data_IF_203504969908
#
_entry.id   IF_203504969908
#
_cell.length_a   1.000
_cell.length_b   1.000
_cell.length_c   1.000
_cell.angle_alpha   90.00
_cell.angle_beta   90.00
_cell.angle_gamma   90.00
#
_symmetry.space_group_name_H-M   'P 1'
#
loop_
_entity.id
_entity.type
_entity.pdbx_description
1 polymer ?
#
# COMPACT_ATOMS: atom_id res chain seq x y z
N UNK A 1 72.28 -27.49 26.56
CA UNK A 1 71.94 -28.03 27.41
C UNK A 1 70.38 -28.11 27.61
N UNK A 2 70.18 -29.19 28.06
CA UNK A 2 68.84 -29.40 28.50
C UNK A 2 67.93 -28.48 29.89
N UNK A 3 67.03 -28.74 29.46
CA UNK A 3 66.02 -28.87 31.19
C UNK A 3 64.59 -29.56 30.63
N UNK A 4 64.49 -30.47 30.42
CA UNK A 4 62.71 -30.97 30.58
C UNK A 4 62.30 -30.89 31.79
N UNK A 5 61.08 -30.18 31.85
CA UNK A 5 60.47 -30.51 33.05
C UNK A 5 58.88 -31.42 32.43
N UNK A 6 59.14 -32.65 33.38
CA UNK A 6 57.60 -33.59 33.59
C UNK A 6 56.80 -32.72 34.22
N UNK A 7 55.50 -32.55 33.93
CA UNK A 7 54.28 -32.39 34.64
C UNK A 7 53.51 -33.84 34.27
N UNK A 8 53.39 -34.09 36.03
CA UNK A 8 52.94 -35.23 36.53
C UNK A 8 51.08 -34.98 36.50
N UNK A 9 50.41 -36.25 35.61
CA UNK A 9 49.01 -35.88 35.86
C UNK A 9 48.42 -36.85 36.90
N UNK A 10 47.41 -35.54 37.61
CA UNK A 10 46.87 -36.11 39.17
C UNK A 10 45.48 -36.75 38.28
N UNK A 11 45.18 -37.43 38.42
CA UNK A 11 43.36 -38.46 38.34
C UNK A 11 42.47 -37.54 38.47
N UNK A 12 41.04 -36.73 38.31
CA UNK A 12 40.42 -36.68 38.79
C UNK A 12 39.08 -37.61 38.50
N UNK A 13 39.12 -38.50 39.32
CA UNK A 13 37.55 -39.48 39.37
C UNK A 13 36.39 -38.62 38.18
N UNK A 14 36.03 -38.78 37.30
CA UNK A 14 34.98 -38.17 36.09
C UNK A 14 34.01 -38.96 37.12
N UNK A 15 32.91 -38.56 37.73
CA UNK A 15 31.77 -39.10 38.36
C UNK A 15 30.74 -39.44 36.97
N UNK A 16 30.54 -40.51 36.54
CA UNK A 16 29.23 -41.00 35.15
C UNK A 16 28.09 -40.57 35.65
N UNK A 17 27.76 -39.63 35.40
CA UNK A 17 26.31 -39.05 35.37
C UNK A 17 25.67 -40.49 34.52
N UNK A 18 25.35 -41.05 35.16
CA UNK A 18 24.61 -42.20 34.18
C UNK A 18 23.25 -41.55 33.76
N UNK A 19 23.06 -41.13 32.17
CA UNK A 19 22.18 -40.69 31.32
C UNK A 19 20.84 -41.74 31.47
N UNK A 20 19.91 -41.73 32.59
CA UNK A 20 18.54 -42.13 32.09
C UNK A 20 18.18 -42.37 30.86
N UNK A 21 18.08 -43.50 30.02
CA UNK A 21 18.04 -43.22 28.45
C UNK A 21 16.40 -43.69 29.19
N UNK A 22 15.83 -42.35 29.31
CA UNK A 22 13.83 -42.54 29.09
C UNK A 22 13.62 -43.16 28.03
N UNK A 23 12.73 -44.32 28.04
CA UNK A 23 12.81 -45.72 27.03
C UNK A 23 12.08 -44.94 25.80
N UNK A 24 12.36 -45.72 24.83
CA UNK A 24 11.64 -44.79 23.45
C UNK A 24 10.29 -44.19 22.91
N UNK A 25 9.59 -45.48 23.98
CA UNK A 25 8.04 -45.99 23.90
C UNK A 25 7.60 -44.58 25.04
N UNK A 26 7.78 -43.87 26.33
CA UNK A 26 7.34 -42.97 27.02
C UNK A 26 7.90 -41.91 26.12
N UNK A 27 8.29 -41.23 25.47
CA UNK A 27 8.21 -40.43 24.45
C UNK A 27 7.79 -40.64 23.18
N UNK A 28 7.34 -41.48 22.90
CA UNK A 28 5.90 -41.46 21.80
C UNK A 28 5.06 -41.50 22.30
N UNK A 29 4.38 -42.16 23.77
CA UNK A 29 3.56 -41.95 24.44
C UNK A 29 3.37 -40.28 24.86
N UNK A 30 4.10 -39.52 25.29
CA UNK A 30 4.20 -38.39 25.51
C UNK A 30 3.50 -37.26 24.18
N UNK A 31 4.33 -37.96 22.81
CA UNK A 31 3.84 -37.10 22.17
C UNK A 31 2.60 -37.19 21.61
N UNK A 32 1.94 -38.15 21.51
CA UNK A 32 0.29 -38.23 21.21
C UNK A 32 -0.66 -37.97 21.90
N UNK A 33 0.17 -37.90 23.25
CA UNK A 33 -0.91 -37.58 24.40
C UNK A 33 -0.98 -35.61 23.81
N UNK A 34 0.15 -35.20 23.51
CA UNK A 34 0.57 -34.00 23.01
C UNK A 34 -0.90 -33.51 22.12
N UNK A 35 -0.50 -34.44 21.00
CA UNK A 35 -1.15 -34.71 19.67
C UNK A 35 -2.75 -34.39 20.50
N UNK A 36 -3.03 -35.76 21.06
CA UNK A 36 -4.65 -35.85 21.34
C UNK A 36 -5.07 -34.03 22.13
N UNK A 37 -4.26 -33.86 23.07
CA UNK A 37 -4.55 -32.62 23.80
C UNK A 37 -4.54 -31.49 22.65
N UNK A 38 -3.94 -31.32 21.88
CA UNK A 38 -3.98 -30.41 20.65
C UNK A 38 -5.00 -30.32 19.91
N UNK A 39 -5.63 -32.08 19.52
CA UNK A 39 -6.93 -32.08 18.74
C UNK A 39 -8.15 -32.02 19.50
N UNK A 40 -8.16 -32.56 20.90
CA UNK A 40 -9.38 -31.99 21.61
C UNK A 40 -9.47 -30.19 22.06
N UNK A 41 -8.65 -29.65 21.86
CA UNK A 41 -8.66 -28.19 22.29
C UNK A 41 -9.22 -27.46 20.68
N UNK A 42 -8.71 -28.26 20.16
CA UNK A 42 -9.01 -27.39 18.58
C UNK A 42 -10.64 -27.90 18.18
N UNK A 43 -11.18 -28.90 18.59
CA UNK A 43 -12.33 -29.44 18.71
C UNK A 43 -13.40 -28.61 19.80
N UNK A 44 -12.45 -28.39 21.00
CA UNK A 44 -13.24 -27.88 22.04
C UNK A 44 -13.66 -26.13 21.60
N UNK A 45 -12.37 -25.78 21.04
CA UNK A 45 -12.76 -24.10 21.37
C UNK A 45 -12.75 -23.47 19.42
N UNK A 46 -11.95 -24.28 18.89
CA UNK A 46 -12.11 -23.80 17.15
C UNK A 46 -13.07 -23.60 16.56
N UNK A 47 -13.54 -25.35 16.63
CA UNK A 47 -14.78 -25.30 15.80
C UNK A 47 -16.15 -24.29 16.45
N UNK A 48 -16.16 -24.64 17.82
CA UNK A 48 -17.30 -23.55 18.00
C UNK A 48 -17.54 -22.23 17.74
N UNK A 49 -16.13 -21.71 17.47
CA UNK A 49 -15.74 -20.45 17.09
C UNK A 49 -15.74 -20.23 15.53
N UNK A 50 -15.73 -20.82 14.71
CA UNK A 50 -15.81 -21.37 13.50
C UNK A 50 -17.31 -21.39 13.19
N UNK A 51 -18.10 -21.91 13.75
CA UNK A 51 -19.59 -22.45 13.73
C UNK A 51 -20.28 -21.45 14.02
N UNK A 52 -19.77 -20.58 14.90
CA UNK A 52 -20.40 -19.18 15.21
C UNK A 52 -20.64 -17.91 14.05
N UNK A 53 -19.05 -18.45 13.79
CA UNK A 53 -18.74 -17.07 12.54
C UNK A 53 -19.70 -17.59 11.70
N UNK A 54 -20.11 -19.09 10.94
CA UNK A 54 -21.01 -19.13 10.02
C UNK A 54 -22.36 -18.89 9.95
N UNK A 55 -22.72 -18.91 11.56
CA UNK A 55 -23.94 -18.56 11.82
C UNK A 55 -24.52 -17.11 11.61
N UNK A 56 -23.72 -16.45 12.32
CA UNK A 56 -23.62 -14.98 11.67
C UNK A 56 -24.08 -14.55 10.20
N UNK A 57 -23.35 -14.81 9.71
CA UNK A 57 -23.34 -14.41 8.28
C UNK A 57 -24.36 -15.10 7.57
N UNK A 58 -25.87 -16.24 8.37
CA UNK A 58 -26.75 -16.03 7.77
C UNK A 58 -27.85 -16.31 8.48
N UNK A 59 -28.10 -15.46 9.10
CA UNK A 59 -29.65 -15.20 10.04
C UNK A 59 -30.28 -14.42 9.14
N UNK A 60 -30.60 -14.86 7.98
CA UNK A 60 -32.32 -14.97 7.01
C UNK A 60 -33.48 -15.13 8.50
N UNK A 61 -33.70 -14.71 8.93
CA UNK A 61 -34.80 -14.92 9.55
C UNK A 61 -35.95 -15.03 8.35
N UNK A 62 -36.59 -15.95 8.52
CA UNK A 62 -37.84 -16.61 7.86
C UNK A 62 -39.01 -15.97 8.49
N UNK A 63 -39.45 -15.08 8.20
CA UNK A 63 -40.66 -14.25 9.08
C UNK A 63 -41.34 -15.73 8.52
N UNK A 64 -42.94 -15.36 9.48
CA UNK A 64 -43.80 -16.33 9.69
C UNK A 64 -43.89 -15.81 8.09
N UNK A 65 -45.30 -16.20 7.26
CA UNK A 65 -45.87 -16.05 6.29
C UNK A 65 -47.21 -15.07 6.50
N UNK A 66 -46.62 -13.94 6.00
CA UNK A 66 -47.73 -12.51 6.16
C UNK A 66 -48.78 -12.54 5.20
N UNK A 67 -49.76 -12.63 5.91
CA UNK A 67 -50.92 -12.15 4.98
C UNK A 67 -50.48 -11.00 3.86
N UNK A 68 -50.65 -11.36 2.52
CA UNK A 68 -50.55 -10.39 1.60
C UNK A 68 -51.02 -9.29 1.86
N UNK A 69 -50.89 -8.16 2.28
CA UNK A 69 -50.91 -6.43 2.63
C UNK A 69 -51.57 -6.18 1.23
N UNK A 70 -52.38 -5.46 0.81
CA UNK A 70 -52.32 -4.34 -0.90
C UNK A 70 -51.15 -3.65 -1.10
N UNK A 71 -50.81 -4.91 -2.01
CA UNK A 71 -49.61 -4.14 -3.10
C UNK A 71 -49.55 -2.45 -2.91
N UNK A 72 -48.82 -1.87 -2.04
CA UNK A 72 -48.29 -0.50 -2.21
C UNK A 72 -47.49 -0.52 -3.77
N UNK A 73 -48.47 0.90 -4.41
CA UNK A 73 -47.41 0.45 -5.59
C UNK A 73 -46.17 1.14 -5.13
N UNK A 74 -45.17 0.28 -5.95
CA UNK A 74 -43.86 0.02 -6.03
C UNK A 74 -43.53 1.59 -6.63
N UNK A 75 -42.55 2.55 -6.19
CA UNK A 75 -42.14 3.68 -6.61
C UNK A 75 -41.62 3.28 -7.64
N UNK A 76 -41.98 3.87 -9.19
CA UNK A 76 -41.42 3.81 -10.54
C UNK A 76 -39.95 4.24 -9.83
N UNK A 77 -38.92 3.89 -9.72
CA UNK A 77 -37.42 4.54 -9.39
C UNK A 77 -37.42 5.85 -10.34
N UNK A 78 -37.45 6.87 -9.63
CA UNK A 78 -37.73 8.15 -10.13
C UNK A 78 -36.24 7.66 -11.30
N UNK A 79 -36.08 8.38 -12.78
CA UNK A 79 -35.30 8.49 -13.32
C UNK A 79 -34.19 9.03 -12.70
N UNK A 80 -33.02 8.39 -12.43
CA UNK A 80 -31.87 8.33 -11.77
C UNK A 80 -31.38 10.10 -12.32
N UNK A 81 -32.06 10.90 -12.31
CA UNK A 81 -31.72 12.09 -13.15
C UNK A 81 -29.94 12.48 -12.93
N UNK A 82 -29.28 12.65 -14.17
CA UNK A 82 -27.80 13.19 -13.72
C UNK A 82 -27.82 14.05 -12.90
N UNK A 83 -26.93 14.44 -11.80
CA UNK A 83 -26.76 15.51 -11.20
C UNK A 83 -25.92 16.78 -11.86
N UNK A 84 -25.21 16.14 -13.07
CA UNK A 84 -24.32 17.03 -13.65
C UNK A 84 -23.93 16.56 -15.33
N UNK A 85 -25.16 17.19 -16.01
CA UNK A 85 -25.30 16.24 -17.04
C UNK A 85 -24.42 17.64 -17.75
N UNK A 86 -23.89 18.66 -17.52
CA UNK A 86 -22.87 19.43 -18.87
C UNK A 86 -21.75 19.29 -18.41
N UNK A 87 -21.59 18.44 -17.20
CA UNK A 87 -20.04 18.06 -17.23
C UNK A 87 -19.13 17.44 -18.53
N UNK A 88 -18.13 17.70 -18.96
CA UNK A 88 -17.31 16.90 -19.68
C UNK A 88 -17.36 15.55 -19.86
N UNK A 89 -17.31 14.78 -19.07
CA UNK A 89 -16.74 13.90 -18.81
C UNK A 89 -18.32 13.04 -18.69
N UNK A 90 -19.29 13.69 -18.81
CA UNK A 90 -20.79 12.70 -18.19
C UNK A 90 -20.96 12.28 -19.71
N UNK A 91 -21.30 13.30 -20.73
CA UNK A 91 -21.37 13.39 -22.22
C UNK A 91 -20.19 12.73 -23.12
N UNK A 92 -19.22 12.59 -22.44
CA UNK A 92 -18.18 11.60 -23.15
C UNK A 92 -18.43 10.16 -23.21
N UNK A 93 -17.89 9.83 -24.42
CA UNK A 93 -17.57 8.12 -24.43
C UNK A 93 -16.19 8.15 -23.76
N UNK A 94 -16.60 7.04 -22.73
CA UNK A 94 -15.44 6.79 -21.08
C UNK A 94 -14.14 6.16 -22.27
N UNK A 95 -15.27 5.14 -23.32
CA UNK A 95 -14.12 4.45 -24.00
C UNK A 95 -12.85 4.83 -24.96
N UNK A 96 -13.42 6.17 -25.31
CA UNK A 96 -12.73 6.91 -26.72
C UNK A 96 -11.45 7.62 -25.48
N UNK A 97 -11.50 8.00 -24.65
CA UNK A 97 -10.72 8.86 -23.40
C UNK A 97 -9.85 7.85 -22.73
N UNK A 98 -10.22 6.37 -22.98
CA UNK A 98 -9.35 5.40 -22.54
C UNK A 98 -7.94 5.13 -23.15
N UNK A 99 -6.90 4.90 -22.99
CA UNK A 99 -5.88 4.31 -23.17
C UNK A 99 -5.08 2.94 -22.48
N UNK A 100 -5.28 1.88 -23.34
CA UNK A 100 -4.47 0.52 -23.00
C UNK A 100 -3.01 0.99 -23.29
N UNK A 101 -2.46 0.46 -21.59
CA UNK A 101 -1.16 -0.12 -21.66
C UNK A 101 -0.68 -1.07 -21.77
N UNK A 102 -0.03 -1.36 -23.07
CA UNK A 102 0.13 -3.19 -23.18
C UNK A 102 1.58 -3.17 -23.00
N UNK A 103 1.51 -3.96 -21.97
CA UNK A 103 3.00 -4.91 -21.75
C UNK A 103 2.93 -6.54 -21.99
N UNK A 104 3.43 -6.73 -23.33
CA UNK A 104 3.53 -8.04 -23.91
C UNK A 104 3.83 -9.45 -22.96
N UNK A 105 4.83 -8.81 -21.71
CA UNK A 105 5.87 -9.74 -21.32
C UNK A 105 5.04 -10.11 -20.12
N UNK A 106 4.36 -9.13 -19.35
CA UNK A 106 3.60 -8.80 -17.96
C UNK A 106 2.08 -8.93 -18.01
N UNK A 107 1.64 -9.30 -16.89
CA UNK A 107 0.09 -9.59 -16.83
C UNK A 107 -0.34 -8.22 -15.46
N UNK A 108 0.75 -8.16 -15.02
CA UNK A 108 0.48 -7.23 -13.85
C UNK A 108 0.95 -5.87 -13.44
N UNK A 109 0.33 -5.29 -12.81
CA UNK A 109 1.29 -3.78 -12.59
C UNK A 109 0.58 -3.64 -10.95
N UNK A 110 1.54 -2.82 -9.94
CA UNK A 110 1.87 -2.16 -8.72
C UNK A 110 2.04 -1.04 -8.06
N UNK A 111 1.32 -0.09 -7.34
CA UNK A 111 2.38 0.88 -6.43
C UNK A 111 2.97 1.66 -7.36
N UNK A 112 2.11 2.37 -8.39
CA UNK A 112 2.65 3.32 -9.72
C UNK A 112 2.86 4.26 -8.97
N UNK A 113 3.69 5.73 -9.81
CA UNK A 113 4.00 7.04 -9.49
C UNK A 113 3.85 7.36 -10.88
N UNK A 114 3.06 8.31 -10.88
CA UNK A 114 3.10 9.68 -11.77
C UNK A 114 3.77 11.06 -11.98
N UNK A 115 4.75 10.55 -13.25
CA UNK A 115 5.77 12.15 -12.94
C UNK A 115 6.25 12.78 -13.89
N UNK A 116 4.81 14.40 -14.28
CA UNK A 116 5.42 14.75 -15.53
C UNK A 116 5.06 14.08 -16.59
N UNK A 117 3.89 13.54 -16.44
CA UNK A 117 2.84 12.69 -17.45
C UNK A 117 3.69 11.90 -18.11
N UNK A 118 4.25 11.05 -16.96
CA UNK A 118 4.67 9.48 -17.47
C UNK A 118 4.53 8.51 -15.94
N UNK A 119 4.18 8.01 -16.61
CA UNK A 119 3.92 6.51 -15.58
C UNK A 119 4.85 5.20 -15.31
N UNK A 120 5.24 5.22 -14.11
CA UNK A 120 6.63 4.44 -13.70
C UNK A 120 5.67 3.37 -12.60
N UNK A 121 5.37 2.26 -13.26
CA UNK A 121 4.35 1.28 -12.81
C UNK A 121 5.34 -0.44 -12.77
N UNK A 122 5.59 -1.00 -11.83
CA UNK A 122 5.96 -1.87 -11.32
C UNK A 122 5.72 -2.98 -12.40
N UNK A 123 5.94 -3.95 -13.06
CA UNK A 123 5.42 -5.06 -13.74
C UNK A 123 5.61 -6.28 -13.61
N UNK A 124 4.62 -7.01 -13.58
CA UNK A 124 5.36 -8.83 -13.35
C UNK A 124 3.84 -9.92 -13.43
N UNK A 125 4.39 -11.11 -13.29
CA UNK A 125 3.70 -12.27 -13.28
C UNK A 125 3.40 -12.82 -11.53
N UNK A 126 2.55 -13.65 -12.15
CA UNK A 126 2.77 -14.48 -10.76
C UNK A 126 3.62 -15.60 -11.14
N UNK A 127 4.16 -16.16 -10.16
CA UNK A 127 5.23 -17.19 -9.81
C UNK A 127 4.33 -18.51 -9.30
N UNK A 128 4.52 -19.27 -10.22
CA UNK A 128 3.73 -20.73 -9.72
C UNK A 128 3.60 -21.26 -8.30
N UNK A 129 4.20 -20.48 -7.47
CA UNK A 129 3.81 -20.47 -6.37
C UNK A 129 2.32 -19.93 -5.73
N UNK A 130 2.19 -18.81 -6.84
CA UNK A 130 0.90 -17.81 -6.82
C UNK A 130 0.92 -16.83 -6.49
N UNK A 131 2.39 -16.50 -6.01
CA UNK A 131 3.28 -15.23 -5.12
C UNK A 131 3.79 -14.09 -6.71
N UNK A 132 3.02 -13.07 -6.43
CA UNK A 132 2.99 -11.82 -7.71
C UNK A 132 4.49 -11.35 -7.28
N UNK A 133 5.33 -11.49 -8.44
CA UNK A 133 6.44 -11.06 -8.63
C UNK A 133 7.02 -9.87 -9.80
N UNK A 134 6.89 -8.46 -9.09
CA UNK A 134 7.01 -7.38 -9.91
C UNK A 134 8.46 -6.85 -10.03
N UNK A 135 9.26 -7.58 -11.79
CA UNK A 135 10.88 -7.49 -11.34
C UNK A 135 11.24 -6.50 -12.53
N UNK A 136 10.47 -5.71 -13.38
CA UNK A 136 10.27 -4.67 -14.16
C UNK A 136 9.77 -3.43 -13.60
N UNK A 137 10.62 -2.32 -14.26
CA UNK A 137 9.87 -0.93 -13.92
C UNK A 137 9.21 -1.01 -15.60
N UNK A 138 8.24 -0.19 -15.33
CA UNK A 138 7.33 0.11 -16.49
C UNK A 138 8.11 1.62 -16.49
N UNK A 139 8.47 2.39 -17.64
CA UNK A 139 8.28 4.14 -17.94
C UNK A 139 7.40 4.24 -19.02
N UNK A 140 6.15 4.76 -18.83
CA UNK A 140 5.58 4.81 -19.95
C UNK A 140 5.31 6.43 -19.89
N UNK A 141 5.72 7.15 -21.44
CA UNK A 141 5.02 8.58 -21.69
C UNK A 141 3.49 8.54 -22.14
N UNK A 142 2.71 9.34 -21.28
CA UNK A 142 1.41 8.88 -21.71
C UNK A 142 1.06 9.99 -22.76
N UNK A 143 2.10 11.02 -23.10
CA UNK A 143 1.54 11.85 -24.22
C UNK A 143 2.63 11.52 -25.69
N UNK A 144 3.05 10.96 -25.59
CA UNK A 144 4.38 10.61 -26.75
C UNK A 144 3.81 8.90 -27.30
N UNK A 145 3.03 8.27 -26.23
CA UNK A 145 2.86 6.60 -26.12
C UNK A 145 3.96 5.74 -25.99
N UNK A 146 5.08 6.01 -26.10
CA UNK A 146 6.58 5.35 -26.03
C UNK A 146 7.02 4.91 -24.71
N UNK A 147 7.14 3.51 -23.88
CA UNK A 147 7.56 2.35 -23.34
C UNK A 147 8.62 2.20 -22.94
N UNK A 148 9.34 1.97 -22.17
CA UNK A 148 10.76 1.65 -21.95
C UNK A 148 10.52 0.39 -20.00
N UNK A 149 11.37 -0.74 -20.57
CA UNK A 149 11.29 -1.77 -19.42
C UNK A 149 12.67 -1.22 -18.92
N UNK A 150 12.33 -0.53 -17.59
CA UNK A 150 13.88 -0.31 -16.65
C UNK A 150 14.05 -2.00 -15.81
N UNK A 151 16.07 -2.68 -16.12
CA UNK A 151 15.76 -3.48 -15.57
C UNK A 151 16.94 -2.81 -14.04
N UNK A 152 15.48 -2.33 -13.05
CA UNK A 152 16.24 -2.15 -11.95
C UNK A 152 16.72 -3.39 -10.87
N UNK A 153 18.06 -3.68 -10.76
CA UNK A 153 18.48 -4.67 -9.61
C UNK A 153 18.08 -4.92 -8.37
N UNK A 154 17.92 -6.65 -8.38
CA UNK A 154 16.84 -6.73 -7.39
C UNK A 154 18.06 -7.89 -6.71
N UNK A 155 17.62 -7.79 -4.95
CA UNK A 155 18.29 -8.67 -4.01
C UNK A 155 17.04 -9.84 -4.07
N UNK A 156 16.05 -9.35 -3.94
CA UNK A 156 14.55 -10.08 -3.68
C UNK A 156 13.58 -10.46 -4.67
N UNK A 157 12.22 -10.04 -4.82
CA UNK A 157 11.48 -10.30 -5.75
C UNK A 157 10.93 -9.40 -6.65
N UNK A 158 10.72 -8.26 -5.37
CA UNK A 158 9.79 -7.33 -5.78
C UNK A 158 9.82 -5.88 -6.16
N UNK A 159 9.76 -4.69 -7.23
CA UNK A 159 9.93 -3.86 -6.76
C UNK A 159 8.64 -3.48 -6.21
N UNK A 160 8.50 -2.14 -5.10
CA UNK A 160 7.38 -1.73 -4.83
C UNK A 160 7.78 -0.35 -4.28
N UNK A 161 6.01 0.66 -4.79
CA UNK A 161 6.70 1.63 -4.66
C UNK A 161 7.77 3.01 -4.52
N UNK A 162 7.87 2.73 -6.47
CA UNK A 162 8.88 3.64 -6.77
C UNK A 162 8.49 5.05 -6.55
N UNK A 163 9.15 5.79 -5.83
CA UNK A 163 9.64 7.08 -5.97
C UNK A 163 10.80 7.55 -7.60
N UNK A 164 10.08 8.68 -7.93
CA UNK A 164 11.01 8.98 -8.95
C UNK A 164 11.44 10.23 -9.34
N UNK A 165 12.87 10.80 -9.54
CA UNK A 165 12.85 12.22 -9.94
C UNK A 165 13.93 11.84 -10.89
N UNK A 166 14.50 12.87 -11.99
CA UNK A 166 15.34 13.25 -12.75
C UNK A 166 16.27 12.69 -12.90
N UNK A 167 17.06 11.97 -11.30
CA UNK A 167 18.35 11.39 -11.11
C UNK A 167 18.25 10.38 -10.34
N UNK A 168 17.05 9.61 -9.81
CA UNK A 168 17.34 8.97 -9.13
C UNK A 168 15.65 8.34 -9.07
N UNK A 169 15.71 7.07 -8.77
CA UNK A 169 14.66 6.33 -8.57
C UNK A 169 14.99 5.26 -7.50
N UNK A 170 13.89 5.62 -6.37
CA UNK A 170 14.28 4.92 -5.12
C UNK A 170 13.07 4.28 -4.90
N UNK A 171 13.23 3.01 -5.11
CA UNK A 171 11.88 1.83 -4.39
C UNK A 171 12.47 0.91 -3.06
N UNK A 172 11.60 -0.10 -3.16
CA UNK A 172 11.42 -1.19 -1.88
C UNK A 172 11.54 -2.27 -2.96
N UNK A 173 12.79 -3.00 -2.92
CA UNK A 173 12.91 -4.21 -3.14
C UNK A 173 12.42 -5.15 -2.59
N UNK A 174 11.50 -5.89 -2.24
CA UNK A 174 10.09 -6.18 -1.22
C UNK A 174 10.69 -7.94 -1.22
N UNK A 175 10.95 -8.51 -0.11
CA UNK A 175 10.39 -10.11 -0.08
C UNK A 175 9.33 -10.87 0.39
N UNK A 176 9.18 -11.94 -0.43
CA UNK A 176 8.11 -12.50 -0.70
C UNK A 176 7.33 -12.50 0.83
N UNK A 177 7.55 -12.39 2.17
CA UNK A 177 7.22 -12.31 3.44
C UNK A 177 7.00 -11.22 3.95
N UNK A 178 7.52 -10.01 3.33
CA UNK A 178 7.41 -8.58 3.71
C UNK A 178 9.14 -8.53 4.37
N UNK A 179 9.22 -7.30 4.02
CA UNK A 179 10.41 -6.61 4.41
C UNK A 179 11.30 -6.29 3.18
N UNK A 180 12.72 -6.30 3.48
CA UNK A 180 13.35 -6.54 2.06
C UNK A 180 14.70 -5.51 2.07
N UNK A 181 15.22 -4.32 0.99
CA UNK A 181 15.81 -3.47 0.79
C UNK A 181 14.90 -1.77 0.46
N UNK A 182 15.16 -0.96 0.91
CA UNK A 182 15.07 0.33 -0.04
C UNK A 182 16.45 0.45 -0.69
N UNK A 183 16.33 0.32 -1.61
CA UNK A 183 17.38 0.62 -2.89
C UNK A 183 17.28 2.05 -3.42
N UNK A 184 18.21 2.87 -4.11
CA UNK A 184 18.71 4.10 -5.29
C UNK A 184 19.04 3.60 -6.60
N UNK A 185 18.58 3.79 -7.78
CA UNK A 185 18.97 3.55 -8.54
C UNK A 185 19.36 5.43 -9.47
N UNK A 186 20.36 5.29 -9.83
CA UNK A 186 20.85 6.35 -10.29
C UNK A 186 20.61 6.22 -11.54
N UNK A 187 19.55 7.02 -12.67
CA UNK A 187 18.92 7.20 -13.92
C UNK A 187 20.59 7.56 -14.99
N UNK A 188 21.57 8.41 -13.95
CA UNK A 188 22.37 9.46 -14.54
C UNK A 188 23.96 8.15 -15.29
N UNK A 189 24.05 7.87 -13.94
CA UNK A 189 25.06 6.44 -13.96
C UNK A 189 24.64 5.28 -14.12
N UNK A 190 23.51 5.03 -13.75
CA UNK A 190 22.79 3.33 -14.18
C UNK A 190 23.44 2.68 -12.60
N UNK A 191 23.40 2.76 -11.83
CA UNK A 191 24.02 2.36 -10.54
C UNK A 191 23.39 2.51 -9.47
N UNK A 192 23.20 1.05 -8.76
CA UNK A 192 22.10 1.03 -7.81
C UNK A 192 22.75 0.61 -6.32
N UNK A 193 22.61 1.43 -5.18
CA UNK A 193 22.82 1.58 -4.10
C UNK A 193 22.03 0.64 -2.83
N UNK A 194 22.66 -0.13 -2.32
CA UNK A 194 21.09 -0.23 -1.21
C UNK A 194 21.31 1.10 0.05
N UNK A 195 20.17 1.45 0.36
CA UNK A 195 20.03 2.54 1.21
C UNK A 195 19.67 1.68 2.66
N UNK A 196 18.91 0.86 2.61
CA UNK A 196 18.51 0.21 4.45
C UNK A 196 17.88 -1.06 4.24
N UNK A 197 18.17 -1.93 5.18
CA UNK A 197 17.95 -3.45 4.77
C UNK A 197 16.38 -3.24 5.73
N UNK A 198 15.11 -3.55 5.55
CA UNK A 198 14.07 -3.90 6.48
C UNK A 198 13.51 -4.93 6.25
N UNK A 199 13.24 -5.04 7.77
CA UNK A 199 13.13 -6.33 8.45
C UNK A 199 11.73 -7.00 8.53
N UNK A 200 10.63 -5.98 8.16
CA UNK A 200 9.37 -6.31 8.67
C UNK A 200 8.60 -5.03 7.63
N UNK A 201 6.86 -5.14 7.39
CA UNK A 201 6.44 -4.12 6.73
C UNK A 201 6.82 -3.94 5.44
N UNK A 202 6.20 -2.80 4.72
CA UNK A 202 6.44 -2.28 3.33
C UNK A 202 6.33 -0.88 3.28
N UNK A 203 7.43 -0.46 3.85
CA UNK A 203 7.76 1.31 3.67
C UNK A 203 7.41 1.08 2.28
N UNK A 204 6.89 3.00 2.40
CA UNK A 204 7.02 3.44 1.14
C UNK A 204 8.05 4.36 0.74
N UNK A 205 8.91 3.97 0.02
CA UNK A 205 9.73 5.93 -0.19
C UNK A 205 9.36 6.90 -1.09
N UNK A 206 9.76 8.22 -0.34
CA UNK A 206 9.31 9.65 -0.91
C UNK A 206 10.57 9.58 -1.17
N UNK A 207 10.84 10.87 -2.25
CA UNK A 207 11.58 12.15 -2.67
C UNK A 207 11.76 13.41 -2.06
N UNK A 208 12.54 14.09 -1.97
CA UNK A 208 12.63 15.77 -2.61
C UNK A 208 14.17 15.24 -2.77
N UNK A 209 14.90 15.92 -3.94
CA UNK A 209 15.69 15.81 -4.71
C UNK A 209 16.84 15.05 -4.51
N UNK A 210 17.69 15.14 -3.72
CA UNK A 210 18.53 13.79 -3.64
C UNK A 210 18.45 13.07 -2.08
N UNK A 211 17.23 13.58 -1.36
CA UNK A 211 17.13 12.86 -0.24
C UNK A 211 15.63 11.76 -0.51
N UNK A 212 15.96 11.12 0.15
CA UNK A 212 14.81 9.42 0.39
C UNK A 212 14.37 9.79 1.66
N UNK A 213 12.88 9.52 1.81
CA UNK A 213 12.39 9.33 2.92
C UNK A 213 11.48 8.36 3.07
N UNK A 214 11.63 7.33 4.51
CA UNK A 214 10.28 6.57 4.75
C UNK A 214 9.77 6.30 6.29
N UNK A 215 9.10 5.68 6.63
CA UNK A 215 8.18 5.55 7.81
C UNK A 215 8.69 3.83 7.76
N UNK A 216 9.91 3.81 8.90
CA UNK A 216 9.93 1.95 9.04
C UNK A 216 9.78 1.84 10.22
N UNK A 217 8.85 0.58 10.95
CA UNK A 217 8.76 -0.47 11.95
C UNK A 217 9.95 -0.87 12.39
N UNK A 218 10.77 -0.64 13.80
CA UNK A 218 11.42 -0.84 14.35
C UNK A 218 11.14 -2.29 15.31
N UNK A 219 11.67 -3.60 15.44
CA UNK A 219 11.73 -4.72 16.43
C UNK A 219 11.23 -4.47 17.52
N UNK A 220 11.28 -3.12 18.11
CA UNK A 220 10.82 -2.93 19.58
C UNK A 220 9.75 -2.12 19.68
N UNK A 221 8.58 -2.50 19.22
CA UNK A 221 6.99 -2.03 18.95
C UNK A 221 7.51 -0.26 19.02
N UNK A 222 8.47 0.21 17.82
CA UNK A 222 9.01 1.50 17.34
C UNK A 222 9.44 2.02 16.25
N UNK A 223 8.02 2.98 15.49
CA UNK A 223 7.95 3.72 14.20
C UNK A 223 9.23 4.82 14.40
N UNK A 224 9.84 5.14 13.60
CA UNK A 224 10.18 5.98 12.99
C UNK A 224 10.58 6.67 11.52
N UNK A 225 10.15 8.04 11.19
CA UNK A 225 10.64 8.63 10.15
C UNK A 225 12.17 8.46 9.94
N UNK A 226 12.74 8.09 8.91
CA UNK A 226 13.84 8.33 8.58
C UNK A 226 14.26 8.80 7.51
N UNK A 227 15.67 9.94 7.09
CA UNK A 227 15.93 10.14 5.96
C UNK A 227 17.46 9.45 5.46
N UNK A 228 17.82 9.61 4.11
CA UNK A 228 18.78 9.55 3.72
C UNK A 228 19.14 9.95 2.75
N UNK A 229 20.71 10.84 2.57
CA UNK A 229 20.85 11.43 1.71
C UNK A 229 21.98 10.98 0.48
N UNK A 230 20.71 10.91 -0.67
CA UNK A 230 21.10 9.69 -2.11
C UNK A 230 22.39 10.04 -2.19
N UNK A 231 23.36 10.93 -2.30
CA UNK A 231 24.39 11.33 -3.11
C UNK A 231 25.80 10.99 -1.88
N UNK A 232 25.55 11.13 -0.32
CA UNK A 232 26.70 10.77 0.26
C UNK A 232 26.34 9.07 0.62
N UNK A 233 24.88 9.09 0.87
CA UNK A 233 24.34 7.46 1.96
C UNK A 233 24.43 7.86 3.33
N UNK A 234 24.44 8.76 3.72
CA UNK A 234 24.52 9.37 5.33
C UNK A 234 22.97 9.42 5.67
N UNK A 235 22.41 9.12 6.32
CA UNK A 235 21.20 8.66 7.16
C UNK A 235 20.70 9.17 8.36
N UNK A 236 19.76 9.70 8.54
CA UNK A 236 18.98 10.28 9.73
C UNK A 236 17.56 9.50 10.05
N UNK A 237 17.48 9.57 11.89
CA UNK A 237 16.23 9.69 12.21
C UNK A 237 15.84 10.69 12.52
N UNK A 238 14.63 11.22 11.67
CA UNK A 238 14.12 12.49 12.00
C UNK A 238 12.73 12.34 12.91
N UNK A 239 11.77 11.58 12.94
CA UNK A 239 11.10 11.29 14.36
C UNK A 239 10.96 9.75 14.59
N UNK A 240 10.73 9.80 16.07
CA UNK A 240 10.81 8.55 16.70
C UNK A 240 9.36 8.74 17.56
N UNK A 241 8.37 7.70 16.81
CA UNK A 241 7.56 7.41 17.57
C UNK A 241 6.85 6.13 18.03
N UNK A 242 5.83 5.92 19.07
CA UNK A 242 5.04 4.46 19.37
C UNK A 242 4.45 3.91 18.33
N UNK A 243 4.87 2.23 17.88
CA UNK A 243 4.35 2.02 16.64
C UNK A 243 2.58 1.74 17.45
N UNK A 244 2.10 2.30 16.22
CA UNK A 244 0.11 1.92 16.42
C UNK A 244 -0.03 0.12 15.72
N UNK A 245 -1.04 -0.24 16.30
CA UNK A 245 -1.01 -1.81 15.39
C UNK A 245 -2.26 -1.52 14.68
N UNK A 246 -2.50 -0.04 14.36
CA UNK A 246 -2.88 -0.07 12.56
C UNK A 246 -1.84 -0.21 11.97
N UNK A 247 -1.88 -0.16 10.69
CA UNK A 247 -0.79 -0.06 9.72
C UNK A 247 -0.44 1.39 9.65
N UNK A 248 0.85 1.62 9.40
CA UNK A 248 1.92 2.77 9.29
C UNK A 248 0.43 3.92 8.35
N UNK A 249 1.27 4.87 8.36
CA UNK A 249 0.68 5.84 7.35
C UNK A 249 1.70 6.13 6.90
N UNK A 250 1.93 6.27 5.43
CA UNK A 250 2.90 6.76 4.55
C UNK A 250 3.13 7.90 4.59
N UNK A 251 4.18 8.75 4.34
CA UNK A 251 4.63 9.95 3.98
C UNK A 251 4.29 10.00 2.99
N UNK A 252 4.07 11.44 2.65
CA UNK A 252 4.51 11.83 1.35
C UNK A 252 5.18 13.58 1.03
N UNK A 253 6.12 13.16 -0.23
CA UNK A 253 6.97 14.62 -0.11
C UNK A 253 5.88 15.63 -1.65
N UNK A 254 6.01 17.05 -1.49
CA UNK A 254 5.70 17.69 -2.18
C UNK A 254 6.50 19.29 -2.23
N UNK A 255 7.32 19.26 -3.84
CA UNK A 255 7.96 20.43 -2.97
C UNK A 255 9.25 20.28 -2.45
N UNK A 256 9.43 21.33 -1.52
CA UNK A 256 10.04 21.21 -0.21
C UNK A 256 9.55 20.96 1.00
N UNK A 257 8.03 20.28 1.14
CA UNK A 257 7.48 19.99 2.58
C UNK A 257 6.93 18.23 1.74
N UNK A 258 7.72 18.14 3.34
CA UNK A 258 7.20 16.50 3.87
C UNK A 258 6.00 16.13 4.97
N UNK A 259 5.21 15.60 4.46
CA UNK A 259 3.54 15.56 5.29
C UNK A 259 3.85 14.13 5.72
N UNK A 260 3.50 13.59 6.95
CA UNK A 260 3.75 12.69 8.40
C UNK A 260 2.44 12.90 8.98
N UNK A 261 1.96 11.64 9.88
CA UNK A 261 1.15 11.98 10.75
C UNK A 261 2.34 11.59 11.99
N UNK A 262 2.31 12.21 12.88
CA UNK A 262 3.18 12.73 13.58
C UNK A 262 2.32 11.48 15.21
N UNK A 263 3.46 11.29 16.08
CA UNK A 263 3.19 10.26 16.73
C UNK A 263 1.73 10.49 17.97
N UNK A 264 1.24 11.88 17.91
CA UNK A 264 -0.13 12.38 18.57
C UNK A 264 -0.91 12.04 17.64
N UNK A 265 -1.06 12.17 16.36
CA UNK A 265 -1.79 11.47 15.42
C UNK A 265 -2.19 12.89 14.53
N UNK A 266 -1.26 13.93 14.87
CA UNK A 266 -1.57 14.96 13.98
C UNK A 266 -1.11 15.39 12.15
N UNK A 267 -1.63 15.27 11.97
CA UNK A 267 -0.85 15.66 10.26
C UNK A 267 -0.49 16.99 10.33
N UNK A 268 1.05 16.66 9.66
CA UNK A 268 2.45 17.49 10.02
C UNK A 268 3.19 17.13 8.74
N UNK A 269 3.32 19.33 8.74
CA UNK A 269 4.14 19.33 7.57
C UNK A 269 5.90 19.57 8.21
N UNK A 270 7.02 18.86 7.33
CA UNK A 270 7.90 19.46 7.68
C UNK A 270 8.30 20.47 6.50
N UNK A 271 9.10 21.51 6.83
CA UNK A 271 9.48 21.85 5.16
C UNK A 271 11.04 22.01 5.97
N UNK A 272 11.29 21.05 4.50
CA UNK A 272 12.78 20.50 4.09
C UNK A 272 14.09 21.67 4.25
N UNK A 273 13.82 22.61 3.93
CA UNK A 273 14.48 23.67 3.47
C UNK A 273 15.16 24.31 4.89
N UNK A 274 14.03 24.90 5.78
CA UNK A 274 14.07 25.09 7.19
C UNK A 274 14.12 24.78 8.74
N UNK A 275 13.78 22.88 8.11
CA UNK A 275 13.43 22.38 9.15
C UNK A 275 12.50 22.36 10.07
N UNK A 276 11.39 23.12 9.45
CA UNK A 276 10.36 23.93 10.46
C UNK A 276 9.36 22.80 10.52
N UNK A 277 8.81 22.11 11.32
CA UNK A 277 6.85 21.58 11.51
C UNK A 277 6.04 22.71 12.26
N UNK A 278 5.27 22.11 11.24
CA UNK A 278 3.87 23.07 11.68
C UNK A 278 2.74 21.85 11.58
N UNK A 279 1.64 22.18 12.68
CA UNK A 279 0.65 20.84 12.39
C UNK A 279 -0.27 21.50 11.24
N UNK A 280 -0.71 20.81 10.04
CA UNK A 280 -1.89 21.07 9.55
C UNK A 280 -3.05 21.01 10.13
N UNK A 281 -3.79 22.12 10.30
CA UNK A 281 -5.25 22.03 10.66
C UNK A 281 -6.26 21.63 10.73
N UNK A 282 -6.34 20.14 10.11
CA UNK A 282 -7.24 19.23 9.39
C UNK A 282 -8.62 18.92 10.73
N UNK A 283 -10.02 19.21 10.00
CA UNK A 283 -10.66 18.76 10.85
C UNK A 283 -11.18 16.63 10.43
N UNK A 284 -10.33 15.97 11.35
CA UNK A 284 -10.13 14.27 11.63
C UNK A 284 -9.69 13.93 12.68
N UNK A 285 -10.33 12.66 12.62
CA UNK A 285 -10.10 11.81 13.92
C UNK A 285 -8.51 10.50 13.97
N UNK A 286 -8.36 10.14 12.60
CA UNK A 286 -7.43 9.51 12.16
C UNK A 286 -6.89 9.51 10.83
N UNK A 287 -5.83 10.63 10.86
CA UNK A 287 -5.38 11.03 9.47
C UNK A 287 -4.47 9.71 8.99
N UNK A 288 -4.52 9.44 7.97
CA UNK A 288 -3.82 8.35 7.37
C UNK A 288 -3.48 8.29 6.39
N UNK A 289 -2.61 8.26 5.37
CA UNK A 289 -1.72 8.26 3.65
C UNK A 289 -2.30 9.36 3.40
N UNK A 290 -1.80 10.56 3.71
CA UNK A 290 -1.57 12.03 3.61
C UNK A 290 -0.96 12.13 1.69
N UNK A 291 -1.76 13.17 0.89
CA UNK A 291 -0.82 12.92 -0.15
C UNK A 291 -1.25 15.04 -0.38
N UNK A 292 -0.54 15.20 -0.93
CA UNK A 292 -0.53 17.02 -0.93
C UNK A 292 0.02 17.25 -2.72
N UNK A 293 -0.66 18.70 -2.88
CA UNK A 293 -0.24 19.06 -4.18
C UNK A 293 -0.12 20.88 -3.99
N UNK A 294 -0.01 21.74 -5.34
CA UNK A 294 -0.28 22.67 -4.80
C UNK A 294 -1.82 23.36 -4.01
N UNK A 295 -2.90 23.14 -4.29
CA UNK A 295 -4.00 23.76 -3.85
C UNK A 295 -4.45 22.49 -2.32
N UNK A 296 -3.91 21.90 -1.94
CA UNK A 296 -4.66 21.56 -0.60
C UNK A 296 -3.67 20.14 0.30
N UNK A 297 -4.14 19.55 0.35
CA UNK A 297 -4.09 17.93 1.22
C UNK A 297 -5.07 16.72 1.20
N UNK A 298 -4.88 15.78 0.69
CA UNK A 298 -6.05 14.73 0.27
C UNK A 298 -5.57 13.57 1.92
N UNK A 299 -6.27 12.75 2.57
CA UNK A 299 -6.12 11.93 3.45
C UNK A 299 -7.26 11.24 3.60
N UNK A 300 -7.03 9.80 4.05
CA UNK A 300 -8.07 9.27 4.47
C UNK A 300 -8.15 9.56 6.21
N UNK A 301 -9.31 9.33 6.54
CA UNK A 301 -9.71 9.38 8.37
C UNK A 301 -10.45 8.16 8.38
N UNK A 302 -9.30 6.91 8.83
CA UNK A 302 -10.32 5.45 9.07
C UNK A 302 -8.65 5.17 9.81
N UNK A 303 -9.56 4.27 11.01
CA UNK A 303 -8.95 3.31 11.39
C UNK A 303 -8.91 1.97 10.55
N UNK A 304 -9.54 1.67 9.45
CA UNK A 304 -9.55 0.12 8.61
C UNK A 304 -9.88 1.16 7.16
N UNK A 305 -8.80 0.42 6.59
CA UNK A 305 -9.13 0.62 4.69
C UNK A 305 -10.02 0.76 4.34
N UNK A 306 -11.43 0.26 4.30
CA UNK A 306 -12.66 -0.34 4.04
C UNK A 306 -14.07 0.92 4.22
N UNK A 307 -13.79 1.15 5.78
CA UNK A 307 -14.42 2.13 5.67
C UNK A 307 -14.24 3.90 5.82
N UNK A 308 -13.03 3.67 5.02
CA UNK A 308 -12.28 4.91 5.27
C UNK A 308 -13.17 6.07 4.46
N UNK A 309 -13.00 7.06 4.82
CA UNK A 309 -13.51 8.44 3.98
C UNK A 309 -12.30 9.00 4.01
N UNK A 310 -12.45 9.89 2.35
CA UNK A 310 -11.62 10.29 1.89
C UNK A 310 -12.07 12.02 2.06
N UNK A 311 -11.21 12.90 2.54
CA UNK A 311 -11.05 14.13 2.78
C UNK A 311 -9.88 15.29 2.18
N UNK A 312 -10.76 15.79 1.79
CA UNK A 312 -9.92 17.65 1.42
C UNK A 312 -9.59 18.82 2.01
N UNK A 313 -8.48 19.14 2.36
CA UNK A 313 -7.98 20.35 2.78
C UNK A 313 -7.45 21.62 2.25
N UNK A 314 -8.47 22.19 2.15
CA UNK A 314 -7.87 23.06 1.02
C UNK A 314 -7.42 24.61 0.95
N UNK A 315 -6.88 24.38 2.64
CA UNK A 315 -6.15 25.20 3.55
C UNK A 315 -6.65 26.17 4.13
N UNK A 316 -7.74 26.08 3.93
CA UNK A 316 -8.97 26.79 5.14
C UNK A 316 -10.18 25.67 5.74
N UNK A 317 -10.69 24.82 4.85
CA UNK A 317 -11.57 23.99 5.75
C UNK A 317 -11.02 22.37 5.29
N UNK A 318 -11.96 21.37 5.77
CA UNK A 318 -11.82 20.26 5.66
C UNK A 318 -13.07 20.14 4.82
N UNK A 319 -13.44 19.43 3.47
CA UNK A 319 -14.15 18.95 2.98
C UNK A 319 -14.31 17.24 2.62
N UNK A 320 -15.42 16.27 2.73
CA UNK A 320 -16.02 15.36 2.69
C UNK A 320 -15.96 14.95 1.61
N UNK A 321 -14.77 13.91 0.75
CA UNK A 321 -14.97 13.63 -1.14
C UNK A 321 -15.43 12.14 -1.06
N UNK A 322 -15.50 11.49 0.03
CA UNK A 322 -16.20 9.87 -0.34
C UNK A 322 -16.09 9.43 0.92
N UNK A 323 -17.15 8.35 0.85
CA UNK A 323 -17.30 7.34 1.83
C UNK A 323 -17.33 5.83 1.46
N UNK A 324 -16.46 5.05 2.25
CA UNK A 324 -16.11 3.68 1.56
C UNK A 324 -15.33 3.58 0.74
N UNK A 325 -14.56 4.09 0.74
CA UNK A 325 -13.41 4.66 -0.34
C UNK A 325 -12.23 3.68 0.01
N UNK A 326 -11.68 2.73 -0.65
CA UNK A 326 -10.51 1.75 -0.28
C UNK A 326 -8.89 2.10 -0.52
N UNK A 327 -9.01 2.91 -1.89
CA UNK A 327 -7.38 3.72 -1.95
C UNK A 327 -7.97 5.27 -2.82
N UNK A 328 -7.29 5.90 -2.85
CA UNK A 328 -7.26 7.23 -3.26
C UNK A 328 -5.54 7.19 -4.06
N UNK A 329 -5.61 8.74 -4.86
CA UNK A 329 -4.35 9.33 -5.48
C UNK A 329 -5.03 10.52 -5.81
N UNK A 330 -4.02 11.50 -5.46
CA UNK A 330 -3.64 12.91 -5.90
C UNK A 330 -3.46 12.92 -7.04
N UNK A 331 -4.26 14.14 -8.33
CA UNK A 331 -3.90 14.31 -9.23
C UNK A 331 -4.02 15.59 -9.30
N UNK A 332 -3.31 16.96 -10.10
CA UNK A 332 -4.17 18.37 -10.42
C UNK A 332 -5.30 18.37 -10.90
N UNK A 333 -5.84 19.32 -9.85
CA UNK A 333 -7.30 19.53 -9.91
C UNK A 333 -8.22 18.59 -9.44
N UNK A 334 -7.81 17.24 -9.11
CA UNK A 334 -9.17 16.09 -8.97
C UNK A 334 -8.15 15.38 -7.72
N UNK A 335 -9.30 14.59 -7.23
CA UNK A 335 -8.98 12.87 -6.49
C UNK A 335 -9.21 12.19 -6.79
N UNK A 336 -8.49 10.92 -7.36
CA UNK A 336 -9.17 9.61 -7.95
C UNK A 336 -9.07 8.70 -6.57
N UNK A 337 -9.70 8.20 -6.91
CA UNK A 337 -10.78 6.88 -5.31
C UNK A 337 -10.86 5.45 -5.99
N UNK A 338 -10.74 4.38 -5.48
CA UNK A 338 -11.80 3.24 -5.85
C UNK A 338 -13.00 2.91 -4.54
N UNK A 339 -14.23 3.06 -4.81
CA UNK A 339 -15.10 2.10 -4.14
C UNK A 339 -15.74 1.30 -4.47
N UNK A 340 -16.29 0.26 -4.52
CA UNK A 340 -17.34 -0.92 -4.86
C UNK A 340 -16.29 -1.45 -6.46
N UNK A 341 -15.43 -1.23 -6.20
CA UNK A 341 -14.71 -1.93 -7.81
C UNK A 341 -15.11 -0.92 -9.14
N UNK A 342 -15.15 0.12 -8.74
CA UNK A 342 -15.33 1.12 -9.87
C UNK A 342 -13.87 2.60 -9.35
N UNK A 343 -13.88 3.12 -10.62
CA UNK A 343 -12.94 4.35 -9.52
C UNK A 343 -13.33 5.72 -10.46
N UNK A 344 -13.21 6.44 -9.48
CA UNK A 344 -14.50 7.54 -9.49
C UNK A 344 -13.17 8.82 -9.43
N UNK A 345 -13.43 9.99 -10.04
CA UNK A 345 -12.77 11.32 -10.09
C UNK A 345 -13.64 11.95 -9.33
N UNK A 346 -13.18 13.18 -8.08
CA UNK A 346 -13.51 14.40 -7.54
C UNK A 346 -12.64 15.28 -8.14
N UNK A 347 -13.37 16.59 -8.68
CA UNK A 347 -12.79 17.55 -9.24
C UNK A 347 -13.15 18.85 -7.89
N UNK A 348 -11.98 18.83 -7.15
CA UNK A 348 -12.67 19.68 -5.99
C UNK A 348 -12.35 21.14 -6.50
N UNK A 349 -12.42 21.45 -7.69
CA UNK A 349 -12.44 23.13 -8.26
C UNK A 349 -14.15 23.45 -7.92
N UNK A 350 -14.98 22.55 -8.25
CA UNK A 350 -16.38 22.48 -8.35
C UNK A 350 -17.09 21.82 -7.00
N UNK A 351 -16.65 20.51 -6.71
CA UNK A 351 -16.78 19.26 -6.09
C UNK A 351 -17.84 18.30 -7.18
N UNK A 352 -17.58 18.58 -8.08
CA UNK A 352 -18.24 17.34 -9.00
C UNK A 352 -17.19 15.82 -8.95
N UNK A 353 -18.30 15.14 -8.75
CA UNK A 353 -17.64 13.31 -9.19
C UNK A 353 -18.07 12.71 -9.96
N UNK A 354 -17.65 12.19 -10.78
CA UNK A 354 -17.85 10.88 -11.74
C UNK A 354 -16.77 9.35 -11.78
N UNK A 355 -18.04 8.50 -12.11
CA UNK A 355 -17.51 7.35 -12.33
C UNK A 355 -16.87 7.12 -13.49
N UNK A 356 -15.45 6.80 -13.57
CA UNK A 356 -14.61 7.22 -14.91
C UNK A 356 -14.33 5.10 -14.89
N UNK A 357 -15.02 4.15 -14.32
CA UNK A 357 -14.77 2.83 -14.67
C UNK A 357 -16.64 3.01 -15.42
N UNK A 358 -16.39 1.99 -16.49
CA UNK A 358 -18.04 1.53 -17.43
C UNK A 358 -18.52 0.70 -16.38
N UNK A 359 -20.00 1.03 -16.88
CA UNK A 359 -20.57 -0.50 -16.21
C UNK A 359 -20.34 -1.74 -16.08
N UNK A 360 -19.94 -2.23 -17.03
CA UNK A 360 -19.32 -3.82 -17.54
C UNK A 360 -17.99 -4.12 -16.83
N UNK A 361 -17.36 -3.32 -16.36
CA UNK A 361 -16.03 -3.45 -15.96
C UNK A 361 -15.88 -2.84 -14.34
N UNK A 362 -14.79 -4.07 -13.99
CA UNK A 362 -14.19 -4.04 -12.50
C UNK A 362 -12.72 -3.50 -12.30
N UNK A 363 -12.64 -2.54 -11.65
CA UNK A 363 -11.74 -1.69 -11.83
C UNK A 363 -10.84 -1.28 -10.29
N UNK A 364 -9.27 -1.52 -10.86
CA UNK A 364 -8.32 -1.59 -9.05
C UNK A 364 -7.44 0.23 -9.61
N UNK A 365 -8.09 1.40 -8.92
CA UNK A 365 -7.11 1.92 -9.22
C UNK A 365 -5.72 1.66 -8.37
N UNK A 366 -4.77 2.09 -9.33
CA UNK A 366 -2.88 2.04 -9.53
C UNK A 366 -2.75 3.13 -8.96
N UNK A 367 -3.01 4.31 -9.38
CA UNK A 367 -2.62 5.56 -9.22
C UNK A 367 -2.95 6.67 -9.65
N UNK A 368 -2.26 7.96 -9.68
CA UNK A 368 -2.80 9.20 -10.49
C UNK A 368 -1.41 10.08 -10.18
N UNK A 369 -1.44 10.71 -10.97
CA UNK A 369 -0.84 12.63 -10.47
C UNK A 369 -0.08 13.19 -12.37
N UNK A 370 0.00 14.71 -12.09
CA UNK A 370 -0.20 15.39 -13.04
C UNK A 370 -2.16 15.44 -13.48
N UNK A 371 -2.17 15.02 -14.60
CA UNK A 371 -3.51 14.84 -15.46
C UNK A 371 -3.73 13.64 -15.61
N UNK A 372 -3.50 12.46 -14.93
CA UNK A 372 -3.35 11.45 -15.34
C UNK A 372 -3.96 10.24 -14.23
N UNK A 373 -5.13 9.57 -14.04
CA UNK A 373 -5.16 8.85 -13.34
C UNK A 373 -5.27 7.16 -14.37
N UNK A 374 -4.46 6.30 -13.64
CA UNK A 374 -3.97 5.11 -13.86
C UNK A 374 -5.20 3.95 -13.20
N UNK A 375 -5.17 2.54 -13.73
CA UNK A 375 -5.86 1.81 -13.29
C UNK A 375 -5.52 0.21 -13.70
N UNK A 376 -5.79 -0.49 -13.23
CA UNK A 376 -6.26 -1.99 -13.77
C UNK A 376 -7.91 -2.60 -14.18
N UNK A 377 -8.10 -2.83 -15.04
CA UNK A 377 -9.13 -3.84 -15.57
C UNK A 377 -9.23 -4.61 -15.07
N UNK A 378 -10.04 -5.38 -13.91
CA UNK A 378 -9.78 -6.59 -13.67
C UNK A 378 -10.77 -7.40 -13.61
N UNK A 379 -11.54 -6.89 -14.63
CA UNK A 379 -13.37 -7.81 -15.27
C UNK A 379 -12.79 -9.22 -15.56
N UNK A 380 -13.36 -10.34 -15.13
CA UNK A 380 -13.02 -11.63 -15.47
C UNK A 380 -13.07 -11.56 -16.65
N UNK A 381 -11.31 -11.81 -17.33
CA UNK A 381 -10.77 -11.85 -18.35
C UNK A 381 -9.46 -12.68 -18.76
N UNK A 382 -8.89 -13.54 -19.24
CA UNK A 382 -7.99 -14.26 -19.12
C UNK A 382 -6.66 -13.32 -18.97
N UNK A 383 -6.85 -12.38 -18.85
CA UNK A 383 -5.57 -10.80 -18.38
C UNK A 383 -5.87 -9.79 -18.26
N UNK A 384 -5.78 -9.06 -16.71
CA UNK A 384 -5.99 -8.10 -16.40
C UNK A 384 -5.43 -7.11 -17.62
N UNK A 385 -5.73 -5.82 -17.13
CA UNK A 385 -5.34 -4.57 -18.79
C UNK A 385 -5.08 -3.35 -17.94
N UNK A 386 -3.94 -3.05 -18.05
CA UNK A 386 -3.55 -1.79 -17.35
C UNK A 386 -3.97 -0.63 -18.50
N UNK A 387 -4.83 0.60 -17.74
CA UNK A 387 -5.04 1.60 -18.68
C UNK A 387 -5.36 2.93 -17.89
N UNK A 388 -5.24 3.98 -18.75
CA UNK A 388 -5.10 5.32 -18.56
C UNK A 388 -6.41 5.80 -19.04
N UNK A 389 -6.27 7.48 -18.36
CA UNK A 389 -7.18 8.13 -19.17
C UNK A 389 -6.19 10.11 -19.01
N UNK A 390 -6.25 10.53 -19.46
CA UNK A 390 -5.67 12.09 -19.28
C UNK A 390 -7.06 13.12 -19.25
N UNK A 391 -7.18 13.40 -17.65
CA UNK A 391 -8.46 14.39 -17.52
C UNK A 391 -8.35 15.57 -18.03
N UNK A 392 -7.43 15.96 -18.86
CA UNK A 392 -7.36 17.39 -19.51
C UNK A 392 -6.92 18.84 -18.76
N UNK A 393 -6.62 19.63 -18.82
CA UNK A 393 -6.50 20.42 -17.99
C UNK A 393 -7.95 21.57 -18.32
N UNK A 394 -8.55 21.98 -17.22
CA UNK A 394 -10.21 22.75 -17.44
C UNK A 394 -9.97 23.76 -18.20
N UNK A 395 -10.05 24.22 -20.07
CA UNK A 395 -10.62 25.42 -20.25
C UNK A 395 -10.92 26.37 -19.77
#
# INVERSE_FOLDING_TARGET
MKHEKRYRSTGKIGKRLTRFRIMPWLELLLALGFVAALGWAFWRFAIPFFENLGNHAYSCQKEPPSTPAPATPVPTPEPTHDPYPDHPLYSADLKSMQTEIVVPEYQYATDLTVVNGTVYAPVGNYTPDGTAAFVRLLQYDTKTKTQRLLPLPLNYKSIRFPAVSDKWIVYLDAAANGGGRIAAYNRLTNQTKTLKTVYTGLPKPVLYENTAFWIERTGQNRDKLFAVDLNTGEGATLVLFESSPYALSKPYAFGSTLLYVAPDGALTALDLETGKSETVPVDANYVHDPQMNADGVAFLDSNHARDGHILWYDGTKTVEVATGAVDFALGDGFIAYSRYEKNYVYFYGDGTTFCTTRSDETAMLLGAGDDVIVWMDVTWRSKDIMEYMTLGEKQ
#
